data_IF_847532609301
#
_entry.id   IF_847532609301
#
_cell.length_a   1.000
_cell.length_b   1.000
_cell.length_c   1.000
_cell.angle_alpha   90.00
_cell.angle_beta   90.00
_cell.angle_gamma   90.00
#
_symmetry.space_group_name_H-M   'P 1'
#
loop_
_entity.id
_entity.type
_entity.pdbx_description
1 polymer ?
#
# COMPACT_ATOMS: atom_id res chain seq x y z
N UNK A 1 19.84 1.70 1.53
CA UNK A 1 18.80 2.15 2.51
C UNK A 1 17.56 2.59 1.57
N UNK A 2 16.36 2.55 0.95
CA UNK A 2 15.62 3.32 1.05
C UNK A 2 14.76 4.00 1.79
N UNK A 3 14.28 5.44 1.49
CA UNK A 3 13.09 5.89 2.56
C UNK A 3 11.58 5.66 1.85
N UNK A 4 10.45 5.68 2.36
CA UNK A 4 9.18 5.51 1.92
C UNK A 4 8.41 6.58 2.28
N UNK A 5 7.30 7.66 1.64
CA UNK A 5 6.20 7.48 2.10
C UNK A 5 5.16 7.02 2.23
N UNK A 6 4.06 6.70 3.19
CA UNK A 6 3.23 5.60 3.17
C UNK A 6 1.92 6.06 3.06
N UNK A 7 0.78 6.05 2.59
CA UNK A 7 -0.25 6.42 1.89
C UNK A 7 -1.27 7.36 3.30
N UNK A 8 -1.80 8.53 2.64
CA UNK A 8 -2.41 9.20 3.56
C UNK A 8 -3.31 8.47 4.74
N UNK A 9 -3.28 8.36 5.69
CA UNK A 9 -4.22 7.74 6.94
C UNK A 9 -5.21 8.45 7.33
N UNK A 10 -5.47 10.09 6.83
CA UNK A 10 -6.59 10.70 7.29
C UNK A 10 -7.39 11.35 6.53
N UNK A 11 -8.25 12.24 6.21
CA UNK A 11 -9.18 12.88 5.50
C UNK A 11 -8.57 14.14 5.28
N UNK A 12 -8.33 14.47 4.21
CA UNK A 12 -7.99 15.78 3.69
C UNK A 12 -9.10 16.34 2.46
N UNK A 13 -9.37 17.65 2.29
CA UNK A 13 -9.66 18.12 0.96
C UNK A 13 -8.50 17.86 -0.28
N UNK A 14 -9.09 17.84 -1.44
CA UNK A 14 -8.16 17.70 -2.89
C UNK A 14 -7.38 18.54 -3.04
N UNK A 15 -7.80 19.63 -2.85
CA UNK A 15 -6.38 20.66 -2.64
C UNK A 15 -5.49 20.82 -1.97
N UNK A 16 -5.79 20.26 -0.88
CA UNK A 16 -4.47 19.82 0.40
C UNK A 16 -3.96 18.85 0.15
N UNK A 17 -4.35 17.90 -0.43
CA UNK A 17 -3.59 16.67 -1.27
C UNK A 17 -2.53 17.08 -1.88
N UNK A 18 -3.04 17.54 -3.01
CA UNK A 18 -2.35 18.17 -4.59
C UNK A 18 -0.86 19.13 -3.78
N UNK A 19 -1.49 19.90 -3.20
CA UNK A 19 -0.54 21.06 -2.08
C UNK A 19 0.43 19.68 -1.76
N UNK A 20 0.53 18.97 -0.84
CA UNK A 20 1.27 18.15 -0.20
C UNK A 20 2.21 17.18 -0.95
N UNK A 21 1.43 16.93 -2.05
CA UNK A 21 2.30 15.89 -3.13
C UNK A 21 3.09 16.29 -3.84
N UNK A 22 2.88 17.56 -3.96
CA UNK A 22 3.30 18.61 -4.56
C UNK A 22 4.95 18.89 -4.19
N UNK A 23 4.93 19.03 -2.35
CA UNK A 23 6.09 19.48 -1.63
C UNK A 23 7.14 17.52 -1.96
N UNK A 24 6.26 16.75 -1.96
CA UNK A 24 7.03 15.83 -1.74
C UNK A 24 7.79 15.50 -2.72
N UNK A 25 7.69 15.91 -3.96
CA UNK A 25 8.17 16.08 -5.43
C UNK A 25 10.18 16.17 -4.64
N UNK A 26 9.92 17.68 -4.33
CA UNK A 26 11.47 17.83 -3.79
C UNK A 26 11.98 16.94 -2.53
N UNK A 27 11.23 15.75 -1.46
CA UNK A 27 11.53 15.46 -0.28
C UNK A 27 12.53 14.38 -0.33
N UNK A 28 13.56 14.24 0.46
CA UNK A 28 14.56 13.16 0.19
C UNK A 28 14.06 11.45 1.24
N UNK A 29 12.73 11.30 -0.10
CA UNK A 29 12.07 10.30 0.40
C UNK A 29 12.05 9.32 -1.14
N UNK A 30 12.33 8.21 -1.45
CA UNK A 30 12.46 7.34 -2.54
C UNK A 30 11.40 6.58 -3.21
N UNK A 31 10.40 6.68 -2.18
CA UNK A 31 9.00 5.74 -2.59
C UNK A 31 7.87 6.18 -2.31
N UNK A 32 6.31 6.73 -2.67
CA UNK A 32 5.62 7.07 -2.43
C UNK A 32 4.08 6.40 -2.89
N UNK A 33 3.69 6.08 -1.75
CA UNK A 33 2.25 5.02 -2.00
C UNK A 33 1.24 6.09 -1.88
N UNK A 34 0.55 5.80 -3.03
CA UNK A 34 -0.67 6.29 -3.14
C UNK A 34 -1.95 6.13 -3.00
N UNK A 35 -3.00 6.70 -3.09
CA UNK A 35 -4.40 5.72 -2.39
C UNK A 35 -4.71 5.98 -1.17
N UNK A 36 -6.13 5.55 -1.19
CA UNK A 36 -6.61 5.64 0.28
C UNK A 36 -7.30 3.92 0.32
N UNK A 37 -6.19 3.66 1.84
CA UNK A 37 -6.02 2.32 2.14
C UNK A 37 -7.58 2.37 3.35
N UNK A 38 -7.98 3.08 3.88
CA UNK A 38 -8.75 2.90 5.47
C UNK A 38 -10.63 2.90 4.92
N UNK A 39 -10.97 3.90 4.43
CA UNK A 39 -12.24 3.89 3.51
C UNK A 39 -12.52 4.30 2.51
N UNK A 40 -13.59 3.85 1.68
CA UNK A 40 -13.97 4.23 0.44
C UNK A 40 -14.09 5.56 1.16
N UNK A 41 -15.46 5.71 1.55
CA UNK A 41 -16.32 6.89 1.99
C UNK A 41 -15.75 8.32 1.96
N UNK A 42 -14.05 8.19 2.81
CA UNK A 42 -13.57 9.34 3.14
C UNK A 42 -13.18 10.03 1.70
N UNK A 43 -13.22 9.27 0.52
CA UNK A 43 -12.44 9.67 -0.56
C UNK A 43 -13.21 11.11 -1.44
N UNK A 44 -12.31 11.94 -1.53
CA UNK A 44 -12.23 13.08 -2.28
C UNK A 44 -11.99 13.07 -3.89
N UNK A 45 -10.71 12.44 -3.72
CA UNK A 45 -10.05 11.80 -5.24
C UNK A 45 -10.28 10.60 -5.56
N UNK A 46 -10.35 10.52 -6.65
CA UNK A 46 -10.54 9.47 -7.75
C UNK A 46 -9.69 8.80 -8.50
N UNK A 47 -9.57 8.01 -9.01
CA UNK A 47 -8.57 7.42 -9.77
C UNK A 47 -7.50 8.11 -10.42
N UNK A 48 -7.96 8.79 -11.58
CA UNK A 48 -7.74 9.65 -12.55
C UNK A 48 -6.44 10.82 -11.50
N UNK A 49 -7.04 11.34 -10.68
CA UNK A 49 -6.67 12.60 -9.71
C UNK A 49 -5.47 11.59 -9.23
N UNK A 50 -5.05 10.54 -8.29
CA UNK A 50 -3.81 9.85 -7.96
C UNK A 50 -2.87 9.56 -9.10
N UNK A 51 -3.68 9.54 -10.62
CA UNK A 51 -2.16 9.16 -11.78
C UNK A 51 -2.10 9.87 -12.12
N UNK A 52 -2.57 11.76 -11.69
CA UNK A 52 -1.49 12.44 -12.13
C UNK A 52 -1.48 13.00 -10.83
N UNK A 53 -0.66 12.93 -10.02
CA UNK A 53 -0.38 12.85 -8.79
C UNK A 53 1.07 11.94 -8.95
N UNK A 54 0.67 10.43 -9.34
CA UNK A 54 1.68 9.84 -9.44
C UNK A 54 2.71 9.68 -11.04
N UNK A 55 2.01 10.76 -11.58
CA UNK A 55 2.96 11.06 -13.01
C UNK A 55 3.60 12.33 -12.43
N UNK A 56 3.28 13.14 -11.46
CA UNK A 56 4.61 14.05 -11.38
C UNK A 56 5.24 13.70 -10.06
N UNK A 57 5.33 13.03 -9.77
CA UNK A 57 6.33 12.29 -8.53
C UNK A 57 7.23 11.07 -9.02
N UNK A 58 6.55 10.35 -10.25
CA UNK A 58 7.72 9.39 -11.27
C UNK A 58 8.44 10.63 -11.60
N UNK A 59 8.16 11.75 -12.15
CA UNK A 59 8.78 12.45 -13.36
C UNK A 59 10.07 13.30 -12.58
N UNK A 60 9.48 13.25 -11.13
CA UNK A 60 10.48 14.10 -10.13
C UNK A 60 11.32 12.76 -9.41
N UNK A 61 11.21 11.39 -9.88
CA UNK A 61 12.25 10.65 -9.88
C UNK A 61 11.95 9.71 -8.88
N UNK A 62 10.83 10.02 -8.27
CA UNK A 62 10.10 8.87 -7.29
C UNK A 62 9.46 7.66 -7.70
N UNK A 63 9.88 6.87 -6.80
CA UNK A 63 9.45 5.29 -7.01
C UNK A 63 7.45 5.02 -6.48
N UNK A 64 6.61 5.07 -7.57
CA UNK A 64 5.20 5.60 -7.36
C UNK A 64 4.67 3.99 -6.62
N UNK A 65 3.82 3.35 -5.94
CA UNK A 65 2.80 2.39 -5.47
C UNK A 65 1.51 2.77 -5.12
N UNK A 66 0.69 2.25 -6.03
CA UNK A 66 -0.91 2.31 -6.16
C UNK A 66 -1.37 1.61 -4.75
N UNK A 67 -1.99 2.30 -3.44
CA UNK A 67 -2.69 1.53 -2.77
C UNK A 67 -3.96 0.74 -2.46
N UNK A 68 -4.13 -0.08 -2.51
CA UNK A 68 -5.72 -1.01 -2.26
C UNK A 68 -6.19 -0.56 -1.18
N UNK A 69 -7.66 -0.28 -1.19
CA UNK A 69 -8.12 -0.21 0.38
C UNK A 69 -8.10 -1.73 1.13
N UNK A 70 -7.90 -1.75 2.47
CA UNK A 70 -7.89 -2.69 3.26
C UNK A 70 -9.31 -3.53 3.70
N UNK A 71 -10.41 -2.91 3.48
CA UNK A 71 -11.35 -4.21 3.89
C UNK A 71 -12.74 -3.42 3.15
N UNK A 72 -13.06 -4.38 1.69
CA UNK A 72 -13.80 -4.40 0.86
C UNK A 72 -15.27 -4.75 1.18
N UNK A 73 -16.23 -4.44 0.82
CA UNK A 73 -17.91 -4.24 1.38
C UNK A 73 -18.62 -4.16 0.10
N UNK A 74 -18.29 -3.30 -0.83
CA UNK A 74 -19.32 -3.43 -1.85
C UNK A 74 -18.34 -3.44 -3.31
N UNK A 75 -19.32 -3.98 -4.21
CA UNK A 75 -19.26 -4.35 -5.65
C UNK A 75 -18.37 -3.51 -6.37
N UNK A 76 -18.66 -2.25 -5.74
CA UNK A 76 -17.91 -0.77 -6.38
C UNK A 76 -16.64 -0.61 -5.90
N UNK A 77 -16.40 -0.90 -4.85
CA UNK A 77 -15.10 -1.04 -4.20
C UNK A 77 -13.80 -1.86 -5.07
N UNK A 78 -14.50 -3.27 -4.61
CA UNK A 78 -14.03 -4.33 -5.82
C UNK A 78 -13.58 -3.53 -7.14
N UNK A 79 -14.43 -3.38 -8.01
CA UNK A 79 -14.47 -2.67 -9.69
C UNK A 79 -13.32 -1.58 -9.38
N UNK A 80 -12.92 -0.88 -8.14
CA UNK A 80 -11.81 -0.22 -7.96
C UNK A 80 -10.53 -0.51 -7.93
N UNK A 81 -10.54 -1.51 -7.20
CA UNK A 81 -9.32 -2.45 -6.64
C UNK A 81 -8.99 -3.19 -8.08
N UNK A 82 -9.66 -3.90 -8.76
CA UNK A 82 -9.30 -4.32 -9.84
C UNK A 82 -8.66 -3.45 -11.15
N UNK A 83 -9.12 -1.96 -11.38
CA UNK A 83 -8.87 -0.81 -11.98
C UNK A 83 -7.19 -0.70 -11.47
N UNK A 84 -7.29 -0.32 -10.39
CA UNK A 84 -5.87 -0.32 -9.66
C UNK A 84 -5.21 -1.27 -9.86
N UNK A 85 -5.12 -2.41 -9.96
CA UNK A 85 -4.46 -3.70 -10.19
C UNK A 85 -4.32 -3.83 -11.48
N UNK A 86 -4.86 -2.69 -12.45
CA UNK A 86 -4.72 -3.32 -14.03
C UNK A 86 -4.33 -2.04 -14.80
N UNK A 87 -3.80 -1.08 -14.10
CA UNK A 87 -3.19 0.85 -14.59
C UNK A 87 -2.28 0.09 -14.89
N UNK A 88 -1.40 -0.93 -15.16
CA UNK A 88 -0.48 -1.13 -16.61
C UNK A 88 0.81 -0.75 -16.24
N UNK A 89 0.75 0.38 -15.02
CA UNK A 89 1.72 1.18 -15.17
C UNK A 89 2.82 1.81 -13.66
N UNK A 90 2.33 1.66 -12.65
CA UNK A 90 2.99 1.74 -11.37
C UNK A 90 2.20 0.47 -10.45
N UNK A 91 3.65 0.25 -9.89
CA UNK A 91 2.91 -1.28 -8.91
C UNK A 91 2.10 -0.85 -7.88
N UNK A 92 1.57 -1.98 -7.48
CA UNK A 92 0.13 -2.08 -6.81
C UNK A 92 1.16 -2.66 -4.83
N UNK A 93 0.15 -1.56 -3.71
CA UNK A 93 0.05 -2.07 -2.34
C UNK A 93 -0.83 -2.86 -2.59
N UNK A 94 -1.06 -4.35 -2.69
CA UNK A 94 -1.62 -5.02 -2.21
C UNK A 94 -2.25 -5.00 -0.78
N UNK A 95 -3.35 -4.35 -0.11
CA UNK A 95 -3.83 -4.84 1.35
C UNK A 95 -4.70 -5.08 1.50
N UNK A 96 -5.53 -6.30 0.91
CA UNK A 96 -6.65 -7.36 1.28
C UNK A 96 -6.39 -8.36 0.34
N UNK A 97 -6.76 -9.74 0.38
CA UNK A 97 -6.49 -10.71 -0.24
C UNK A 97 -7.59 -10.99 -1.89
N UNK A 98 -8.25 -10.02 -2.22
CA UNK A 98 -8.63 -10.08 -3.09
C UNK A 98 -7.91 -8.97 -3.96
N UNK A 99 -6.96 -7.93 -3.65
CA UNK A 99 -5.84 -7.09 -4.56
C UNK A 99 -4.35 -8.42 -4.46
N UNK A 100 -4.40 -9.10 -3.33
CA UNK A 100 -3.61 -10.18 -3.65
C UNK A 100 -4.04 -11.24 -4.78
N UNK A 101 -4.81 -11.51 -5.03
CA UNK A 101 -5.89 -12.50 -6.54
C UNK A 101 -5.51 -11.75 -7.10
N UNK A 102 -5.96 -10.70 -7.58
CA UNK A 102 -5.89 -10.01 -8.45
C UNK A 102 -4.48 -9.74 -9.36
N UNK A 103 -3.77 -9.24 -8.40
CA UNK A 103 -1.93 -9.62 -8.58
C UNK A 103 -1.56 -11.04 -8.91
N UNK A 104 -2.04 -12.03 -8.45
CA UNK A 104 -1.50 -13.12 -8.81
C UNK A 104 -1.22 -13.53 -10.00
N UNK A 105 0.21 -14.01 -10.26
CA UNK A 105 0.57 -14.05 -11.84
C UNK A 105 1.37 -12.95 -12.37
N UNK A 106 1.08 -11.95 -11.40
CA UNK A 106 1.60 -10.36 -12.45
C UNK A 106 3.02 -10.26 -11.03
N UNK A 107 3.88 -9.73 -11.80
CA UNK A 107 5.30 -9.35 -11.23
C UNK A 107 5.09 -8.39 -10.41
N UNK A 108 5.72 -7.99 -9.17
CA UNK A 108 6.42 -6.90 -8.75
C UNK A 108 5.45 -6.07 -8.14
N UNK A 109 4.11 -6.76 -7.23
CA UNK A 109 3.23 -6.66 -6.29
C UNK A 109 3.88 -6.08 -4.96
N UNK A 110 3.79 -5.17 -4.34
CA UNK A 110 4.48 -5.03 -2.53
C UNK A 110 2.98 -5.24 -1.79
N UNK A 111 3.55 -6.62 -1.41
CA UNK A 111 2.26 -7.28 0.36
C UNK A 111 2.23 -6.07 1.11
N UNK A 112 1.17 -5.05 1.02
CA UNK A 112 1.00 -4.21 2.46
C UNK A 112 1.20 -4.91 3.82
N UNK A 113 0.99 -4.23 4.31
CA UNK A 113 1.01 -4.30 6.08
C UNK A 113 -0.04 -4.52 6.65
N UNK A 114 -1.11 -4.81 5.81
CA UNK A 114 -2.35 -5.03 6.37
C UNK A 114 -2.81 -6.06 5.62
N UNK A 115 -2.31 -7.26 4.90
CA UNK A 115 -2.31 -8.51 5.06
C UNK A 115 -1.32 -9.16 6.22
N UNK A 116 -2.34 -9.89 7.18
CA UNK A 116 -1.79 -10.68 8.09
C UNK A 116 -0.13 -11.84 8.10
N UNK A 117 0.71 -11.24 7.69
CA UNK A 117 1.61 -11.93 7.23
C UNK A 117 2.94 -12.45 8.42
N UNK A 118 2.23 -13.60 9.41
CA UNK A 118 3.68 -13.72 10.32
C UNK A 118 4.65 -14.69 10.30
N UNK A 119 4.80 -15.23 9.41
CA UNK A 119 5.53 -16.23 9.01
C UNK A 119 6.29 -16.11 7.50
N UNK A 120 7.58 -16.93 7.21
CA UNK A 120 8.38 -17.12 6.30
C UNK A 120 7.43 -18.06 5.00
N UNK A 121 6.70 -18.75 5.55
CA UNK A 121 5.71 -20.11 4.71
C UNK A 121 5.38 -19.41 3.92
N UNK A 122 4.41 -17.95 3.91
CA UNK A 122 3.48 -17.35 3.95
C UNK A 122 4.20 -16.39 3.37
N UNK A 123 4.82 -15.84 3.03
CA UNK A 123 6.03 -14.99 2.16
C UNK A 123 6.22 -15.61 1.03
N UNK A 124 6.84 -16.71 1.22
CA UNK A 124 7.35 -17.83 0.11
C UNK A 124 6.34 -18.32 -0.95
N UNK A 125 4.68 -18.38 -0.40
CA UNK A 125 3.77 -18.31 -1.31
C UNK A 125 3.58 -16.88 -1.53
N UNK A 126 3.23 -15.57 -1.43
CA UNK A 126 3.30 -14.62 -1.59
C UNK A 126 4.30 -13.82 -2.71
N UNK A 127 5.46 -14.57 -2.09
CA UNK A 127 6.29 -14.38 -3.69
C UNK A 127 6.32 -15.25 -4.90
N UNK A 128 5.84 -16.71 -4.31
CA UNK A 128 5.33 -17.20 -5.78
C UNK A 128 3.98 -16.85 -6.57
N UNK A 129 3.18 -16.03 -5.80
CA UNK A 129 2.14 -15.02 -6.46
C UNK A 129 2.79 -13.91 -6.98
N UNK A 130 3.70 -13.67 -6.98
CA UNK A 130 4.32 -12.29 -7.68
C UNK A 130 4.64 -11.12 -6.41
N UNK A 131 4.85 -11.27 -5.28
CA UNK A 131 5.29 -9.90 -4.56
C UNK A 131 6.40 -9.79 -4.81
N UNK A 132 7.34 -8.83 -4.74
CA UNK A 132 8.35 -8.23 -4.89
C UNK A 132 8.86 -7.84 -3.50
N UNK A 133 8.01 -7.17 -2.55
CA UNK A 133 8.59 -6.35 -1.31
C UNK A 133 7.28 -7.35 -0.50
N UNK A 134 7.36 -6.77 0.66
CA UNK A 134 6.52 -6.54 2.00
C UNK A 134 6.73 -5.72 2.86
N UNK A 135 5.52 -5.43 3.22
CA UNK A 135 5.73 -4.49 4.63
C UNK A 135 5.38 -5.04 5.80
N UNK A 136 6.32 -4.83 6.79
CA UNK A 136 6.24 -5.77 8.05
C UNK A 136 4.88 -5.06 8.71
N UNK A 137 3.60 -6.39 8.97
CA UNK A 137 2.64 -5.72 10.01
C UNK A 137 3.16 -4.97 11.26
N UNK A 138 2.86 -4.26 11.73
CA UNK A 138 2.88 -3.34 12.71
C UNK A 138 3.08 -4.03 14.52
N UNK A 139 2.49 -4.83 14.57
CA UNK A 139 2.16 -5.62 15.72
C UNK A 139 3.37 -6.40 15.81
N UNK A 140 4.40 -6.85 14.88
CA UNK A 140 5.22 -7.60 15.09
C UNK A 140 6.81 -7.17 15.45
N UNK A 141 7.38 -7.70 16.57
CA UNK A 141 8.82 -7.14 17.20
C UNK A 141 10.02 -7.78 16.37
N UNK A 142 11.22 -6.86 16.59
CA UNK A 142 12.13 -6.88 16.33
C UNK A 142 12.83 -8.73 16.26
N UNK A 143 12.70 -8.78 17.36
CA UNK A 143 13.27 -10.77 16.86
C UNK A 143 12.49 -11.47 16.00
N UNK A 144 11.34 -11.10 15.33
CA UNK A 144 10.30 -11.56 14.18
C UNK A 144 10.86 -11.18 13.08
N UNK A 145 11.02 -10.00 13.15
CA UNK A 145 11.59 -9.36 11.93
C UNK A 145 13.02 -10.09 11.57
N UNK A 146 13.70 -10.27 12.28
CA UNK A 146 15.15 -10.39 12.31
C UNK A 146 15.06 -12.15 11.88
N UNK A 147 14.12 -12.60 12.25
CA UNK A 147 14.08 -14.17 11.85
C UNK A 147 13.26 -14.12 10.72
N UNK A 148 12.41 -13.55 10.20
CA UNK A 148 11.72 -13.42 9.04
C UNK A 148 12.98 -12.92 7.85
N UNK A 149 13.57 -11.58 8.14
CA UNK A 149 14.39 -11.68 7.14
C UNK A 149 15.57 -12.83 6.51
N UNK A 150 15.77 -13.57 7.90
CA UNK A 150 16.38 -14.97 8.01
C UNK A 150 15.85 -15.63 6.95
N UNK A 151 14.55 -15.86 6.73
CA UNK A 151 14.02 -17.02 6.22
C UNK A 151 13.15 -16.77 5.05
N UNK A 152 12.84 -15.47 5.04
CA UNK A 152 11.96 -14.91 3.41
C UNK A 152 12.79 -15.41 2.23
N UNK A 153 12.27 -15.39 1.29
CA UNK A 153 12.96 -15.28 -0.65
C UNK A 153 14.21 -14.15 -0.03
N UNK A 154 14.82 -15.13 -0.72
CA UNK A 154 16.20 -13.84 -0.65
C UNK A 154 16.23 -12.39 -1.63
N UNK A 155 15.14 -12.56 -2.67
CA UNK A 155 15.01 -11.69 -3.50
C UNK A 155 13.95 -10.64 -3.06
N UNK A 156 13.05 -11.34 -2.08
CA UNK A 156 11.95 -10.34 -1.63
C UNK A 156 11.88 -9.25 -0.73
N UNK A 157 12.19 -8.10 -0.87
CA UNK A 157 12.36 -7.06 -0.36
C UNK A 157 11.71 -6.62 1.07
N UNK A 158 12.04 -6.81 2.02
CA UNK A 158 11.52 -6.22 3.33
C UNK A 158 11.65 -4.37 3.59
N UNK A 159 10.09 -4.06 4.04
CA UNK A 159 9.98 -2.47 4.53
C UNK A 159 9.38 -3.03 5.86
N UNK A 160 9.64 -1.69 6.47
CA UNK A 160 9.02 -1.76 8.17
C UNK A 160 8.82 -0.33 8.24
N UNK A 161 7.47 0.22 8.75
CA UNK A 161 7.45 1.27 9.62
C UNK A 161 8.10 1.89 10.94
N UNK A 162 9.00 3.07 10.46
CA UNK A 162 9.18 3.58 11.37
C UNK A 162 9.06 4.97 11.96
N UNK A 163 8.14 5.64 11.87
CA UNK A 163 7.93 6.91 12.05
C UNK A 163 6.16 6.95 11.30
N UNK A 164 5.47 7.26 12.05
CA UNK A 164 3.60 7.97 12.23
C UNK A 164 2.95 7.43 13.30
N UNK A 165 1.69 6.97 12.59
CA UNK A 165 0.98 6.91 13.42
C UNK A 165 0.19 4.89 12.94
N UNK A 166 0.21 4.02 14.27
CA UNK A 166 -0.17 2.86 14.13
C UNK A 166 -1.58 3.26 14.12
N UNK A 167 -1.66 2.37 13.01
CA UNK A 167 -3.53 2.17 12.58
C UNK A 167 -4.01 0.98 14.17
N UNK A 168 -4.82 1.56 15.14
CA UNK A 168 -5.09 0.44 16.21
C UNK A 168 -6.27 -0.64 15.34
N UNK A 169 -7.84 0.07 15.16
CA UNK A 169 -8.33 -0.76 14.49
C UNK A 169 -9.09 -0.30 12.84
N UNK A 170 -9.40 -1.13 12.33
CA UNK A 170 -9.97 -0.91 10.65
C UNK A 170 -11.84 -1.40 11.44
N UNK A 171 -12.50 -0.66 10.68
CA UNK A 171 -13.81 -1.36 11.07
C UNK A 171 -14.44 -1.01 9.16
N UNK A 172 -15.30 -1.85 8.82
CA UNK A 172 -16.18 -2.11 7.87
C UNK A 172 -17.43 -0.80 7.67
N UNK A 173 -17.63 -1.08 9.30
CA UNK A 173 -19.06 0.08 9.35
C UNK A 173 -18.96 1.20 10.27
N UNK A 174 -18.05 1.75 10.48
CA UNK A 174 -17.54 2.90 11.02
C UNK A 174 -18.30 3.82 11.11
N UNK A 175 -19.37 3.94 10.13
CA UNK A 175 -20.26 5.12 9.24
C UNK A 175 -21.75 4.43 10.12
N UNK A 176 -22.05 3.34 10.63
CA UNK A 176 -23.02 2.69 11.76
C UNK A 176 -22.65 3.03 13.43
N UNK A 177 -21.30 2.73 13.64
CA UNK A 177 -21.18 3.00 15.01
C UNK A 177 -21.24 4.74 15.36
N UNK A 178 -22.29 5.19 15.34
CA UNK A 178 -22.80 6.23 16.06
C UNK A 178 -23.04 6.35 17.67
#
# INVERSE_FOLDING_TARGET
MKLSLGPLQYFWPKEKVFAFYQQVEDWPVDIVYLGEVVCAKRRELKLEDWLEIAERLAAAGKEVVLSTLILLEADSELARTEKICHNGRYRVEANDMSAVHLMDGREGFVLGPHINNYNAASLRVFHGCGALRWVMPFELGHSTLQRLIEQKPAEMETEVLVYGRLPLSFSARCFTAR
#
